data_IF_346731345813
#
_entry.id   IF_346731345813
#
_cell.length_a   1.000
_cell.length_b   1.000
_cell.length_c   1.000
_cell.angle_alpha   90.00
_cell.angle_beta   90.00
_cell.angle_gamma   90.00
#
_symmetry.space_group_name_H-M   'P 1'
#
loop_
_entity.id
_entity.type
_entity.pdbx_description
1 polymer ?
#
# COMPACT_ATOMS: atom_id res chain seq x y z
N UNK A 1 -34.43 -16.22 -17.44
CA UNK A 1 -34.66 -15.45 -16.35
C UNK A 1 -32.99 -15.08 -15.25
N UNK A 2 -32.50 -14.04 -15.64
CA UNK A 2 -30.78 -13.90 -14.84
C UNK A 2 -31.49 -14.28 -13.47
N UNK A 3 -31.28 -14.64 -12.29
CA UNK A 3 -31.43 -14.67 -10.88
C UNK A 3 -30.69 -13.20 -10.58
N UNK A 4 -31.59 -12.48 -9.65
CA UNK A 4 -31.29 -10.85 -8.58
C UNK A 4 -30.16 -11.14 -8.33
N UNK A 5 -29.41 -10.05 -8.76
CA UNK A 5 -28.31 -9.86 -8.36
C UNK A 5 -28.60 -9.68 -6.86
N UNK A 6 -27.55 -10.84 -5.90
CA UNK A 6 -27.77 -10.12 -4.74
C UNK A 6 -27.40 -8.37 -4.49
N UNK A 7 -28.30 -7.50 -3.32
CA UNK A 7 -27.94 -6.71 -3.32
C UNK A 7 -26.15 -6.42 -2.64
N UNK A 8 -25.73 -5.58 -2.95
CA UNK A 8 -24.44 -6.05 -2.51
C UNK A 8 -24.52 -4.94 -1.02
N UNK A 9 -23.46 -6.20 -0.13
CA UNK A 9 -23.39 -5.66 1.42
C UNK A 9 -23.10 -4.09 1.26
N UNK A 10 -23.68 -3.37 2.26
CA UNK A 10 -23.57 -1.94 2.70
C UNK A 10 -21.43 -1.81 2.46
N UNK A 11 -21.23 -0.70 2.18
CA UNK A 11 -19.53 -0.79 2.68
C UNK A 11 -19.16 -0.06 3.93
N UNK A 12 -18.58 -1.46 4.56
CA UNK A 12 -18.04 -1.11 5.72
C UNK A 12 -17.11 -0.72 5.79
N UNK A 13 -16.97 0.51 5.84
CA UNK A 13 -15.81 1.43 6.32
C UNK A 13 -14.21 0.28 6.86
N UNK A 14 -13.25 0.41 6.16
CA UNK A 14 -12.30 0.13 6.16
C UNK A 14 -11.05 0.94 7.11
N UNK A 15 -11.37 0.18 8.33
CA UNK A 15 -10.16 1.43 8.96
C UNK A 15 -8.80 0.81 9.01
N UNK A 16 -8.19 2.11 9.87
CA UNK A 16 -6.48 2.00 9.44
C UNK A 16 -5.99 1.07 9.99
N UNK A 17 -6.92 0.15 11.05
CA UNK A 17 -6.00 -0.95 12.06
C UNK A 17 -6.03 -2.06 11.07
N UNK A 18 -7.30 -2.45 10.11
CA UNK A 18 -7.67 -3.06 8.93
C UNK A 18 -6.46 -3.34 8.23
N UNK A 19 -6.51 -2.06 7.55
CA UNK A 19 -5.52 -1.47 6.29
C UNK A 19 -3.82 -1.79 7.06
N UNK A 20 -3.72 -1.58 8.20
CA UNK A 20 -2.25 -2.16 9.00
C UNK A 20 -2.44 -3.10 9.06
N UNK A 21 -2.84 -3.96 9.28
CA UNK A 21 -2.86 -5.39 9.68
C UNK A 21 -2.52 -6.00 8.19
N UNK A 22 -3.23 -6.16 7.23
CA UNK A 22 -3.32 -6.55 6.40
C UNK A 22 -1.93 -6.50 5.81
N UNK A 23 -1.42 -5.09 5.46
CA UNK A 23 -0.21 -5.00 5.01
C UNK A 23 1.09 -5.27 5.64
N UNK A 24 0.82 -5.33 7.26
CA UNK A 24 1.88 -6.11 7.72
C UNK A 24 1.74 -7.75 7.56
N UNK A 25 0.41 -7.99 7.58
CA UNK A 25 0.82 -9.53 7.01
C UNK A 25 1.49 -9.96 5.63
N UNK A 26 1.07 -9.30 4.99
CA UNK A 26 1.63 -9.11 3.34
C UNK A 26 3.22 -8.91 3.88
N UNK A 27 4.07 -7.84 4.00
CA UNK A 27 4.95 -7.56 4.56
C UNK A 27 6.37 -8.45 5.30
N UNK A 28 5.34 -9.38 5.86
CA UNK A 28 5.99 -10.43 6.87
C UNK A 28 5.99 -11.80 6.09
N UNK A 29 5.00 -12.19 5.20
CA UNK A 29 5.40 -12.83 4.13
C UNK A 29 6.54 -13.08 3.14
N UNK A 30 6.84 -11.24 2.68
CA UNK A 30 7.89 -11.26 2.05
C UNK A 30 8.96 -11.08 2.84
N UNK A 31 9.43 -11.10 3.95
CA UNK A 31 10.38 -11.15 4.80
C UNK A 31 10.34 -11.85 6.21
N UNK A 32 10.27 -12.92 5.78
CA UNK A 32 10.34 -13.75 6.77
C UNK A 32 11.40 -13.72 8.31
N UNK A 33 11.06 -13.94 9.36
CA UNK A 33 12.28 -13.66 10.35
C UNK A 33 12.34 -12.05 10.51
N UNK A 34 11.84 -11.11 9.83
CA UNK A 34 11.72 -9.35 10.52
C UNK A 34 11.10 -9.57 12.11
N UNK A 35 11.90 -8.75 12.48
CA UNK A 35 11.67 -8.54 14.09
C UNK A 35 10.51 -8.17 14.42
N UNK A 36 9.88 -8.51 15.30
CA UNK A 36 8.84 -7.81 15.86
C UNK A 36 9.18 -6.12 16.33
N UNK A 37 8.73 -5.16 15.53
CA UNK A 37 8.98 -3.35 15.92
C UNK A 37 7.53 -3.13 16.03
N UNK A 38 7.35 -1.81 16.85
CA UNK A 38 5.94 -0.99 16.65
C UNK A 38 6.08 -0.67 15.37
N UNK A 39 4.77 -0.91 14.17
CA UNK A 39 4.79 -0.24 13.16
C UNK A 39 3.00 0.41 13.38
N UNK A 40 3.22 1.69 13.13
CA UNK A 40 2.09 2.46 13.29
C UNK A 40 1.39 3.90 12.76
N UNK A 41 0.60 4.31 12.83
CA UNK A 41 0.27 5.77 13.12
C UNK A 41 0.35 6.50 13.98
N UNK A 42 0.76 7.97 13.99
CA UNK A 42 1.34 8.95 15.39
C UNK A 42 0.28 8.83 16.12
N UNK A 43 -1.03 8.17 17.01
CA UNK A 43 -1.51 8.13 17.95
C UNK A 43 -1.40 6.64 18.58
N UNK A 44 -0.32 5.95 17.89
CA UNK A 44 0.05 4.58 18.77
C UNK A 44 1.50 4.91 19.16
N UNK A 45 2.16 5.51 18.83
CA UNK A 45 3.61 6.25 19.46
C UNK A 45 4.27 4.98 18.80
N UNK A 46 4.17 4.20 17.83
CA UNK A 46 5.63 3.67 17.11
C UNK A 46 6.98 3.62 17.02
N UNK A 47 7.39 2.79 17.15
CA UNK A 47 8.66 2.79 16.25
C UNK A 47 9.16 3.09 14.97
N UNK A 48 7.90 2.61 14.33
CA UNK A 48 7.90 3.25 12.67
C UNK A 48 6.67 3.69 12.92
N UNK A 49 6.89 5.22 12.31
CA UNK A 49 5.44 5.80 12.10
C UNK A 49 5.27 6.32 10.75
N UNK A 50 4.08 5.78 10.21
CA UNK A 50 3.41 6.12 9.07
C UNK A 50 2.88 7.39 8.95
N UNK A 51 3.04 8.06 7.94
CA UNK A 51 1.89 9.68 8.01
C UNK A 51 0.20 8.65 8.07
N UNK A 52 -0.66 9.55 8.20
CA UNK A 52 -2.29 8.88 8.10
C UNK A 52 -2.58 9.81 7.37
N UNK A 53 -2.78 9.57 5.99
CA UNK A 53 -3.33 10.38 4.65
C UNK A 53 -4.74 9.34 3.96
N UNK A 54 -4.75 8.28 4.24
CA UNK A 54 -5.77 7.69 3.16
C UNK A 54 -6.99 7.22 3.82
N UNK A 55 -6.84 7.73 5.48
CA UNK A 55 -8.46 7.43 6.26
C UNK A 55 -9.20 7.89 5.44
N UNK A 56 -9.69 9.33 5.28
CA UNK A 56 -10.56 9.84 4.70
C UNK A 56 -11.32 8.92 3.13
N UNK A 57 -10.29 8.97 2.97
CA UNK A 57 -10.61 8.18 0.82
C UNK A 57 -10.93 6.53 1.54
N UNK A 58 -10.84 6.12 2.83
CA UNK A 58 -11.23 4.76 2.79
C UNK A 58 -12.59 4.89 3.78
N UNK A 59 -12.64 5.57 3.86
CA UNK A 59 -14.81 6.16 4.59
C UNK A 59 -15.50 6.36 3.60
N UNK A 60 -14.88 6.40 2.34
CA UNK A 60 -16.19 6.80 0.85
C UNK A 60 -15.54 5.23 0.12
N UNK A 61 -16.44 5.29 -0.90
CA UNK A 61 -16.98 4.07 -1.82
C UNK A 61 -15.94 5.06 -2.76
N UNK A 62 -14.81 6.01 -3.17
CA UNK A 62 -14.50 6.24 -3.92
C UNK A 62 -13.88 4.91 -4.65
N UNK A 63 -13.76 4.80 -5.90
CA UNK A 63 -12.69 3.81 -6.76
C UNK A 63 -11.44 3.96 -7.10
N UNK A 64 -10.86 5.44 -7.30
CA UNK A 64 -9.71 6.04 -7.42
C UNK A 64 -9.81 7.08 -6.71
N UNK A 65 -7.95 7.08 -5.94
CA UNK A 65 -7.46 8.49 -4.60
C UNK A 65 -7.00 9.46 -5.77
N UNK A 66 -6.55 10.49 -5.27
CA UNK A 66 -5.73 11.55 -5.55
C UNK A 66 -4.60 10.58 -6.43
N UNK A 67 -4.07 11.63 -7.70
CA UNK A 67 -3.05 11.31 -8.63
C UNK A 67 -2.04 11.02 -7.22
N UNK A 68 -0.64 9.96 -7.79
CA UNK A 68 0.02 9.99 -6.62
C UNK A 68 1.10 11.07 -7.19
N UNK A 69 2.13 10.98 -6.36
CA UNK A 69 2.93 11.66 -6.16
C UNK A 69 4.40 10.70 -6.52
N UNK A 70 5.59 11.42 -7.42
CA UNK A 70 6.90 10.59 -8.13
C UNK A 70 7.58 10.56 -7.40
N UNK A 71 8.16 9.88 -6.73
CA UNK A 71 9.28 9.95 -5.96
C UNK A 71 10.58 8.86 -6.47
N UNK A 72 11.71 9.66 -6.26
CA UNK A 72 13.13 8.56 -6.50
C UNK A 72 13.36 7.82 -4.97
N UNK A 73 13.09 6.13 -5.29
CA UNK A 73 13.61 5.27 -4.24
C UNK A 73 14.19 4.23 -4.84
N UNK A 74 15.74 4.12 -4.51
CA UNK A 74 16.93 3.17 -4.58
C UNK A 74 17.30 3.95 -6.30
N UNK A 75 16.99 4.45 -6.77
CA UNK A 75 17.31 4.59 -8.40
C UNK A 75 16.14 4.24 -9.56
N UNK A 76 14.59 4.64 -8.57
CA UNK A 76 14.06 4.14 -9.48
C UNK A 76 12.85 4.94 -9.02
N UNK A 77 12.21 5.37 -10.10
CA UNK A 77 10.38 6.59 -9.73
C UNK A 77 9.67 5.66 -9.86
N UNK A 78 8.88 6.26 -8.40
CA UNK A 78 7.88 5.39 -7.96
C UNK A 78 6.61 6.33 -7.44
N UNK A 79 5.22 5.42 -8.11
CA UNK A 79 4.54 6.35 -7.54
C UNK A 79 3.66 6.01 -5.80
N UNK A 80 3.98 7.08 -5.50
CA UNK A 80 3.29 7.06 -3.73
C UNK A 80 1.83 7.87 -3.78
N UNK A 81 1.19 7.06 -3.50
CA UNK A 81 -0.14 7.15 -3.09
C UNK A 81 -0.65 7.81 -2.34
N UNK A 82 -1.43 8.58 -1.79
CA UNK A 82 -1.96 9.26 0.02
C UNK A 82 -0.25 9.83 0.18
N UNK A 83 0.21 10.88 -0.40
CA UNK A 83 1.33 11.76 0.16
C UNK A 83 0.80 13.04 -0.22
N UNK A 84 0.96 13.45 1.04
CA UNK A 84 0.42 15.50 1.44
C UNK A 84 1.80 16.07 1.51
N UNK A 85 3.01 16.05 1.70
CA UNK A 85 4.15 16.30 1.83
C UNK A 85 5.78 16.01 1.02
N UNK A 86 5.28 15.90 -0.34
CA UNK A 86 6.15 15.75 -1.52
C UNK A 86 7.71 16.38 -1.54
N UNK A 87 7.27 17.77 -1.01
CA UNK A 87 8.95 18.29 -0.85
C UNK A 87 9.68 17.73 0.51
N UNK A 88 9.48 17.04 1.08
CA UNK A 88 9.84 16.70 2.28
C UNK A 88 10.68 14.89 2.07
N UNK A 89 11.69 14.79 2.75
CA UNK A 89 12.36 13.50 2.75
C UNK A 89 11.05 12.39 2.97
N UNK A 90 11.29 11.25 2.25
CA UNK A 90 10.30 10.07 1.95
C UNK A 90 10.53 8.88 3.66
N UNK A 91 11.78 9.51 3.71
CA UNK A 91 12.05 8.54 5.40
C UNK A 91 13.02 9.17 5.85
N UNK A 92 12.58 9.05 7.50
CA UNK A 92 13.13 10.23 7.98
C UNK A 92 13.34 9.02 9.42
N UNK A 93 15.20 9.09 10.25
CA UNK A 93 15.74 8.52 10.56
C UNK A 93 16.04 8.94 11.90
N UNK A 94 15.68 7.96 13.17
CA UNK A 94 15.96 8.96 14.04
C UNK A 94 16.20 8.02 15.32
N UNK A 95 17.14 7.72 16.31
CA UNK A 95 16.99 7.25 17.68
C UNK A 95 16.25 6.52 17.91
N UNK A 96 16.27 5.31 17.48
CA UNK A 96 15.43 3.79 17.96
C UNK A 96 13.71 4.80 17.66
N UNK A 97 13.86 5.26 16.22
CA UNK A 97 12.69 5.68 15.73
C UNK A 97 12.34 6.05 13.86
N UNK A 98 11.57 5.61 13.44
CA UNK A 98 11.49 6.27 12.00
C UNK A 98 10.26 6.59 11.47
N UNK A 99 10.01 7.60 10.34
CA UNK A 99 8.75 8.12 10.30
C UNK A 99 9.05 8.30 8.58
N UNK A 100 7.95 7.51 8.10
CA UNK A 100 7.75 7.70 6.52
C UNK A 100 6.44 8.51 6.01
N UNK A 101 6.85 9.50 5.46
CA UNK A 101 6.36 10.53 5.58
C UNK A 101 4.97 10.26 4.06
N UNK A 102 4.73 9.22 3.46
CA UNK A 102 3.77 8.86 2.76
C UNK A 102 2.87 7.54 3.50
N UNK A 103 2.02 7.59 3.09
CA UNK A 103 0.95 6.60 3.54
C UNK A 103 0.99 5.48 2.98
N UNK A 104 1.96 4.51 3.22
CA UNK A 104 2.56 3.37 2.27
C UNK A 104 1.79 2.26 2.79
N UNK A 105 0.71 2.15 3.66
CA UNK A 105 0.30 1.42 4.08
C UNK A 105 -1.49 1.49 3.45
N UNK A 106 -2.11 2.45 3.16
CA UNK A 106 -3.09 2.92 2.54
C UNK A 106 -2.74 2.66 1.22
N UNK A 107 -1.52 2.93 0.67
CA UNK A 107 -1.47 2.85 -1.00
C UNK A 107 -1.52 1.53 -0.90
N UNK A 108 -0.69 0.37 -0.30
CA UNK A 108 -0.29 -0.58 -0.16
C UNK A 108 -1.43 -1.86 -0.29
N UNK A 109 -2.80 -1.27 0.65
CA UNK A 109 -4.04 -1.74 1.03
C UNK A 109 -4.38 -1.33 -0.46
N UNK A 110 -4.71 -0.36 -0.99
CA UNK A 110 -5.43 0.05 -2.14
C UNK A 110 -5.00 -0.69 -3.60
N UNK A 111 -3.86 -1.12 -3.74
CA UNK A 111 -3.16 -1.97 -4.84
C UNK A 111 -3.78 -3.08 -4.80
N UNK A 112 -3.43 -4.42 -3.00
CA UNK A 112 -3.40 -5.14 -2.81
C UNK A 112 -5.13 -5.76 -3.08
N UNK A 113 -5.49 -5.28 -2.77
CA UNK A 113 -7.15 -5.78 -2.03
C UNK A 113 -8.03 -5.74 -2.94
N UNK A 114 -7.46 -4.89 -4.12
CA UNK A 114 -8.49 -5.12 -5.74
C UNK A 114 -9.64 -3.89 -5.13
N UNK A 115 -9.39 -2.75 -4.17
CA UNK A 115 -9.97 -2.02 -3.78
C UNK A 115 -11.23 -0.70 -5.07
N UNK A 116 -9.95 -1.05 -6.79
CA UNK A 116 -10.72 -0.22 -7.78
C UNK A 116 -11.59 -0.88 -8.36
N UNK A 117 -11.87 -2.29 -8.41
CA UNK A 117 -12.50 -3.35 -9.26
C UNK A 117 -13.32 -3.89 -8.18
N UNK A 118 -13.30 -3.42 -6.71
CA UNK A 118 -14.50 -3.45 -6.46
C UNK A 118 -15.33 -2.58 -6.23
N UNK A 119 -15.23 -0.89 -5.89
CA UNK A 119 -15.63 -0.08 -6.68
C UNK A 119 -15.95 0.53 -7.44
N UNK A 120 -15.39 0.29 -8.63
CA UNK A 120 -15.44 0.86 -10.06
C UNK A 120 -16.74 0.19 -10.63
N UNK A 121 -17.97 1.17 -11.04
CA UNK A 121 -18.84 0.48 -11.86
C UNK A 121 -18.75 -0.15 -13.35
N UNK A 122 -17.51 0.43 -13.79
CA UNK A 122 -16.98 -0.11 -15.55
C UNK A 122 -16.53 -1.33 -15.11
N UNK A 123 -17.34 -1.92 -16.21
CA UNK A 123 -17.38 -3.36 -16.82
C UNK A 123 -16.94 -3.59 -18.04
N UNK A 124 -15.85 -4.96 -18.27
CA UNK A 124 -16.09 -4.95 -20.04
C UNK A 124 -17.06 -5.83 -20.61
N UNK A 125 -17.22 -6.19 -21.42
CA UNK A 125 -17.62 -7.31 -22.69
C UNK A 125 -18.58 -9.10 -21.52
N UNK A 126 -17.35 -8.92 -20.28
CA UNK A 126 -17.34 -10.41 -19.30
C UNK A 126 -17.91 -9.85 -18.19
N UNK A 127 -18.41 -8.39 -17.94
CA UNK A 127 -18.32 -8.18 -16.39
C UNK A 127 -17.20 -7.92 -15.78
N UNK A 128 -15.99 -7.97 -16.23
CA UNK A 128 -14.93 -7.94 -15.48
C UNK A 128 -14.34 -5.99 -15.19
N UNK A 129 -13.53 -6.12 -14.38
CA UNK A 129 -12.97 -4.67 -14.37
C UNK A 129 -11.96 -4.79 -15.57
N UNK A 130 -12.29 -3.43 -16.46
CA UNK A 130 -11.32 -3.38 -17.37
C UNK A 130 -9.88 -2.55 -17.13
N UNK A 131 -9.09 -3.60 -17.46
CA UNK A 131 -7.72 -2.88 -17.38
C UNK A 131 -7.91 -1.44 -17.39
N UNK A 132 -7.97 -0.99 -18.82
CA UNK A 132 -7.62 0.29 -19.05
C UNK A 132 -8.34 1.02 -18.13
N UNK A 133 -9.18 0.98 -17.47
CA UNK A 133 -9.75 1.78 -15.89
C UNK A 133 -8.31 2.16 -15.13
N UNK A 134 -8.35 1.06 -15.17
CA UNK A 134 -6.82 0.82 -13.57
C UNK A 134 -5.79 2.28 -13.22
N UNK A 135 -5.37 2.18 -11.96
CA UNK A 135 -4.55 3.29 -12.08
C UNK A 135 -3.24 2.78 -12.61
N UNK A 136 -2.94 1.55 -12.68
CA UNK A 136 -1.46 1.10 -13.52
C UNK A 136 -1.69 1.57 -15.03
N UNK A 137 -2.45 1.74 -15.55
CA UNK A 137 -2.84 1.55 -16.80
C UNK A 137 -2.50 3.02 -17.09
N UNK A 138 -3.44 4.26 -16.53
CA UNK A 138 -3.72 5.49 -16.11
C UNK A 138 -2.28 5.94 -15.50
N UNK A 139 -1.71 5.59 -15.11
CA UNK A 139 -0.33 6.29 -14.42
C UNK A 139 0.73 5.50 -15.39
N UNK A 140 0.88 4.96 -15.68
CA UNK A 140 1.52 3.91 -16.50
C UNK A 140 2.85 3.14 -16.07
N UNK A 141 2.24 2.53 -14.57
CA UNK A 141 3.27 1.40 -13.83
C UNK A 141 3.04 -0.01 -14.04
N UNK A 142 2.44 -0.40 -15.03
CA UNK A 142 2.03 -1.94 -14.74
C UNK A 142 3.00 -2.70 -14.71
N UNK A 143 4.61 -2.58 -15.06
CA UNK A 143 5.51 -3.49 -15.13
C UNK A 143 6.56 -3.17 -13.54
N UNK A 144 5.76 -1.83 -12.92
CA UNK A 144 6.64 -1.85 -11.66
C UNK A 144 5.36 -2.73 -10.43
N UNK A 145 6.42 -3.02 -9.63
CA UNK A 145 6.17 -3.71 -8.62
C UNK A 145 6.13 -2.55 -7.76
N UNK A 146 4.52 -1.93 -7.81
CA UNK A 146 4.96 -0.94 -6.47
C UNK A 146 5.03 -0.71 -5.01
N UNK A 147 4.34 -2.39 -4.80
CA UNK A 147 3.95 -2.51 -3.47
C UNK A 147 5.32 -3.08 -2.69
N UNK A 148 6.18 -3.54 -3.62
CA UNK A 148 7.73 -3.83 -3.44
C UNK A 148 8.11 -2.42 -3.12
N UNK A 149 8.36 -2.02 -3.75
CA UNK A 149 9.23 -0.61 -3.49
C UNK A 149 8.21 0.05 -1.83
N UNK A 150 7.44 -0.36 -1.30
CA UNK A 150 6.66 0.44 -0.63
C UNK A 150 6.89 -0.44 0.63
N UNK A 151 7.37 -1.93 0.66
CA UNK A 151 8.13 -2.81 1.57
C UNK A 151 9.00 -2.74 1.83
N UNK A 152 10.67 -2.29 0.76
CA UNK A 152 11.88 -2.03 0.58
C UNK A 152 11.92 -0.34 1.71
N UNK A 153 10.70 0.39 1.94
CA UNK A 153 10.94 1.27 2.75
C UNK A 153 10.49 1.26 3.45
N UNK A 154 9.64 0.10 3.88
CA UNK A 154 8.96 -0.22 5.26
C UNK A 154 10.47 -1.01 5.99
N UNK A 155 11.27 -2.14 5.13
CA UNK A 155 11.88 -2.83 5.52
C UNK A 155 13.29 -1.44 5.93
N UNK A 156 13.51 -0.81 5.27
CA UNK A 156 14.88 0.29 5.85
C UNK A 156 14.38 1.02 7.05
N UNK A 157 12.89 1.35 7.50
CA UNK A 157 12.65 1.78 8.51
C UNK A 157 12.90 0.62 9.74
N UNK A 158 12.16 -0.41 8.90
CA UNK A 158 12.50 -1.41 10.41
C UNK A 158 13.85 -2.00 10.86
N UNK A 159 14.80 -2.05 9.59
CA UNK A 159 16.09 -2.58 9.79
C UNK A 159 16.66 -1.07 10.50
N UNK A 160 16.64 0.16 10.27
CA UNK A 160 16.84 0.97 11.24
C UNK A 160 16.68 0.83 12.93
N UNK A 161 15.23 0.41 13.24
CA UNK A 161 14.89 0.87 14.94
C UNK A 161 15.29 -0.66 15.02
N UNK A 162 15.22 -1.50 14.16
CA UNK A 162 15.81 -2.84 15.12
C UNK A 162 17.15 -3.51 15.43
N UNK A 163 17.72 -2.81 14.42
CA UNK A 163 19.02 -3.10 14.14
C UNK A 163 20.01 -4.00 13.45
N UNK A 164 18.72 -5.18 13.31
CA UNK A 164 18.54 -5.89 12.18
C UNK A 164 18.67 -6.11 10.76
N UNK A 165 19.47 -6.75 9.57
CA UNK A 165 19.29 -6.52 8.44
C UNK A 165 17.67 -7.80 7.94
N UNK A 166 16.85 -7.21 7.24
CA UNK A 166 16.19 -8.41 6.74
C UNK A 166 16.10 -8.40 5.05
N UNK A 167 16.46 -10.04 4.88
CA UNK A 167 16.06 -10.64 4.00
C UNK A 167 14.85 -10.84 3.36
N UNK A 168 14.64 -10.29 2.15
CA UNK A 168 13.84 -10.84 1.33
C UNK A 168 13.72 -12.33 1.19
N UNK A 169 12.12 -12.66 1.08
CA UNK A 169 12.06 -14.43 0.75
C UNK A 169 12.63 -13.98 -0.90
N UNK A 170 13.22 -14.79 -0.91
CA UNK A 170 13.58 -14.81 -2.86
C UNK A 170 12.28 -16.34 -3.35
N UNK A 171 11.10 -15.95 -3.63
CA UNK A 171 10.76 -16.46 -4.27
C UNK A 171 11.29 -16.81 -5.78
N UNK A 172 11.26 -18.08 -5.76
CA UNK A 172 11.98 -19.08 -6.82
C UNK A 172 11.13 -18.41 -8.04
N UNK A 173 11.94 -17.63 -8.94
CA UNK A 173 10.71 -17.89 -10.45
C UNK A 173 10.96 -18.97 -11.17
N UNK A 174 10.37 -19.98 -10.72
CA UNK A 174 9.57 -21.16 -11.69
C UNK A 174 9.30 -20.06 -13.05
N UNK A 175 10.37 -20.43 -13.86
CA UNK A 175 10.73 -20.25 -15.06
C UNK A 175 9.79 -20.84 -15.82
N UNK A 176 8.25 -20.65 -16.00
CA UNK A 176 7.80 -21.55 -17.37
C UNK A 176 8.27 -21.29 -18.64
#
# INVERSE_FOLDING_TARGET
MSPPLLPAPPPVPVSAEVRLAYVLRHFYLAYPGAPMVSVGYAGLQPQVEIAEVGSAFFATNAPYPAPPQWREWQGQRVPFFFDDAPAAPLLFLQENQAFIAADIISAAFYLLSGWQEYFSSERDQHGRFPYAASVQKKYGFVALPVVNYYFDVLRAAVEHVSGQPLQPRHLRRHRF
#
